data_IF_807911241798
#
_entry.id   IF_807911241798
#
_cell.length_a   1.000
_cell.length_b   1.000
_cell.length_c   1.000
_cell.angle_alpha   90.00
_cell.angle_beta   90.00
_cell.angle_gamma   90.00
#
_symmetry.space_group_name_H-M   'P 1'
#
loop_
_entity.id
_entity.type
_entity.pdbx_description
1 polymer ?
#
# COMPACT_ATOMS: atom_id res chain seq x y z
N UNK A 1 -17.45 26.54 -28.65
CA UNK A 1 -17.73 24.93 -29.09
C UNK A 1 -16.78 24.08 -28.89
N UNK A 2 -15.41 24.40 -29.42
CA UNK A 2 -14.16 23.00 -29.21
C UNK A 2 -14.23 23.56 -27.23
N UNK A 3 -13.83 25.05 -26.87
CA UNK A 3 -13.30 24.93 -25.62
C UNK A 3 -14.36 24.35 -24.64
N UNK A 4 -15.55 24.53 -24.57
CA UNK A 4 -16.61 24.13 -24.09
C UNK A 4 -16.49 22.06 -23.53
N UNK A 5 -16.01 21.69 -24.87
CA UNK A 5 -16.09 20.25 -25.26
C UNK A 5 -15.02 19.53 -24.38
N UNK A 6 -13.30 20.54 -24.71
CA UNK A 6 -12.37 20.44 -24.16
C UNK A 6 -12.46 20.02 -22.53
N UNK A 7 -13.06 21.44 -21.85
CA UNK A 7 -13.37 21.28 -20.18
C UNK A 7 -14.36 20.71 -20.07
N UNK A 8 -15.45 19.55 -20.90
CA UNK A 8 -16.14 18.58 -20.52
C UNK A 8 -15.25 17.73 -20.35
N UNK A 9 -14.86 16.78 -21.29
CA UNK A 9 -13.99 15.75 -21.59
C UNK A 9 -12.75 16.23 -20.23
N UNK A 10 -12.22 17.33 -19.61
CA UNK A 10 -10.99 17.34 -18.65
C UNK A 10 -11.50 17.15 -17.45
N UNK A 11 -13.12 17.19 -17.28
CA UNK A 11 -13.61 17.27 -15.72
C UNK A 11 -14.41 15.52 -15.78
N UNK A 12 -14.70 15.17 -17.35
CA UNK A 12 -14.95 13.55 -16.95
C UNK A 12 -13.60 13.05 -16.54
N UNK A 13 -12.73 13.29 -17.21
CA UNK A 13 -11.32 12.44 -17.13
C UNK A 13 -10.81 12.64 -15.43
N UNK A 14 -10.79 13.74 -15.10
CA UNK A 14 -10.49 13.88 -13.67
C UNK A 14 -11.76 13.21 -12.73
N UNK A 15 -13.07 13.21 -12.79
CA UNK A 15 -14.07 12.95 -11.96
C UNK A 15 -13.65 11.35 -12.12
N UNK A 16 -14.14 10.36 -13.33
CA UNK A 16 -13.13 9.30 -14.11
C UNK A 16 -11.90 8.43 -13.02
N UNK A 17 -10.50 9.52 -12.80
CA UNK A 17 -9.92 9.45 -11.79
C UNK A 17 -9.89 9.59 -10.64
N UNK A 18 -10.95 9.81 -10.06
CA UNK A 18 -10.92 10.17 -8.68
C UNK A 18 -12.08 9.36 -8.36
N UNK A 19 -13.01 8.47 -9.09
CA UNK A 19 -13.89 7.78 -8.90
C UNK A 19 -13.85 6.51 -9.24
N UNK A 20 -12.77 6.02 -9.88
CA UNK A 20 -12.59 4.59 -10.54
C UNK A 20 -11.94 3.80 -9.49
N UNK A 21 -10.99 4.55 -8.49
CA UNK A 21 -10.56 3.49 -7.43
C UNK A 21 -11.40 2.95 -6.46
N UNK A 22 -12.41 3.71 -5.93
CA UNK A 22 -13.79 3.21 -5.40
C UNK A 22 -14.73 2.42 -5.92
N UNK A 23 -14.84 2.27 -7.42
CA UNK A 23 -15.70 1.83 -8.26
C UNK A 23 -15.19 -0.05 -8.24
N UNK A 24 -14.17 0.51 -8.32
CA UNK A 24 -13.28 -0.77 -9.00
C UNK A 24 -12.65 -1.60 -7.89
N UNK A 25 -13.14 -1.23 -6.54
CA UNK A 25 -13.00 -2.06 -5.50
C UNK A 25 -11.47 -2.41 -5.21
N UNK A 26 -10.71 -1.44 -4.80
CA UNK A 26 -9.04 -1.75 -5.13
C UNK A 26 -8.87 -1.83 -3.54
N UNK A 27 -9.68 -2.56 -2.89
CA UNK A 27 -9.26 -3.47 -1.66
C UNK A 27 -8.19 -4.68 -1.57
N UNK A 28 -7.04 -4.08 -0.72
CA UNK A 28 -5.51 -5.33 -0.63
C UNK A 28 -6.30 -6.59 0.06
N UNK A 29 -7.45 -6.33 0.74
CA UNK A 29 -7.19 -7.40 1.49
C UNK A 29 -9.14 -7.74 1.48
N UNK A 30 -9.52 -8.71 0.55
CA UNK A 30 -11.04 -9.20 0.75
C UNK A 30 -11.51 -9.71 1.97
N UNK A 31 -10.85 -10.23 3.17
CA UNK A 31 -10.96 -10.84 4.48
C UNK A 31 -10.21 -10.18 5.46
N UNK A 32 -11.16 -9.25 6.42
CA UNK A 32 -10.84 -8.94 7.51
C UNK A 32 -9.89 -9.68 8.06
N UNK A 33 -10.12 -11.19 8.39
CA UNK A 33 -9.27 -11.92 9.23
C UNK A 33 -7.68 -12.37 8.57
N UNK A 34 -7.37 -11.78 7.01
CA UNK A 34 -6.40 -11.64 6.88
C UNK A 34 -5.61 -10.16 6.71
N UNK A 35 -6.44 -9.19 7.12
CA UNK A 35 -5.95 -8.12 7.30
C UNK A 35 -5.41 -7.89 9.11
N UNK A 36 -6.46 -8.38 9.54
CA UNK A 36 -6.29 -8.58 11.00
C UNK A 36 -4.72 -8.91 11.38
N UNK A 37 -4.72 -10.30 10.63
CA UNK A 37 -2.96 -11.00 10.66
C UNK A 37 -1.89 -10.13 10.43
N UNK A 38 -2.28 -9.60 9.24
CA UNK A 38 -1.18 -8.55 8.79
C UNK A 38 -0.77 -7.50 9.55
N UNK A 39 -2.00 -6.80 10.29
CA UNK A 39 -1.62 -5.97 11.13
C UNK A 39 -0.95 -6.40 12.22
N UNK A 40 -1.36 -7.76 12.88
CA UNK A 40 0.02 -8.34 14.08
C UNK A 40 1.16 -8.48 13.82
N UNK A 41 1.14 -8.93 12.51
CA UNK A 41 2.84 -9.49 11.94
C UNK A 41 3.79 -8.06 11.97
N UNK A 42 3.09 -6.79 11.31
CA UNK A 42 3.79 -5.50 11.36
C UNK A 42 3.94 -5.41 13.37
N UNK A 43 2.94 -5.50 14.25
CA UNK A 43 3.15 -5.27 15.15
C UNK A 43 4.18 -5.83 15.74
N UNK A 44 4.18 -7.25 15.75
CA UNK A 44 5.80 -7.75 16.04
C UNK A 44 6.81 -7.09 15.83
N UNK A 45 6.84 -7.21 14.08
CA UNK A 45 8.03 -6.75 13.58
C UNK A 45 8.31 -5.03 14.10
N UNK A 46 7.86 -4.47 13.90
CA UNK A 46 7.83 -2.95 15.23
C UNK A 46 8.67 -3.16 16.57
N UNK A 47 8.11 -4.10 17.22
CA UNK A 47 8.30 -4.37 18.64
C UNK A 47 9.71 -4.91 18.66
N UNK A 48 9.71 -5.79 17.75
CA UNK A 48 11.06 -6.34 17.28
C UNK A 48 12.43 -5.25 16.91
N UNK A 49 11.69 -4.64 16.17
CA UNK A 49 13.01 -3.43 15.36
C UNK A 49 12.70 -3.92 14.16
N UNK A 50 12.16 -4.82 13.45
CA UNK A 50 13.00 -5.71 12.16
C UNK A 50 12.07 -4.92 10.87
N UNK A 51 11.30 -4.33 10.99
CA UNK A 51 10.75 -3.31 9.77
C UNK A 51 11.70 -2.80 9.26
N UNK A 52 11.60 -3.23 7.90
CA UNK A 52 13.02 -2.53 7.00
C UNK A 52 12.85 -0.83 6.60
N UNK A 53 13.82 -0.30 7.04
CA UNK A 53 13.49 1.45 7.31
C UNK A 53 13.32 1.62 5.12
N UNK A 54 13.92 0.46 4.29
CA UNK A 54 13.69 1.24 2.87
C UNK A 54 12.05 1.01 2.34
N UNK A 55 12.02 -0.38 2.62
CA UNK A 55 10.47 -1.16 1.43
C UNK A 55 9.70 -1.17 2.76
N UNK A 56 9.36 -0.89 4.03
CA UNK A 56 8.51 -1.07 4.64
C UNK A 56 8.20 -2.46 5.24
N UNK A 57 8.67 -3.29 4.55
CA UNK A 57 8.62 -4.74 5.01
C UNK A 57 8.24 -5.02 6.52
N UNK A 58 7.66 -5.64 6.82
CA UNK A 58 7.85 -6.19 8.35
C UNK A 58 8.29 -7.86 8.31
N UNK A 59 9.46 -7.63 9.03
CA UNK A 59 10.18 -9.07 8.92
C UNK A 59 10.10 -9.46 10.16
N UNK A 60 10.32 -10.69 10.12
CA UNK A 60 10.99 -11.93 11.52
C UNK A 60 11.46 -11.31 12.02
N UNK A 61 11.33 -11.48 14.18
CA UNK A 61 11.87 -10.78 15.20
C UNK A 61 13.56 -11.13 14.69
N UNK A 62 14.13 -12.29 14.72
CA UNK A 62 15.62 -12.93 14.28
C UNK A 62 16.04 -12.47 12.57
N UNK A 63 15.09 -12.49 12.08
CA UNK A 63 15.67 -11.21 10.83
C UNK A 63 17.16 -10.56 10.60
N UNK A 64 17.76 -10.40 10.00
CA UNK A 64 18.95 -9.91 9.73
C UNK A 64 19.14 -9.01 8.71
N UNK A 65 18.16 -9.93 7.78
CA UNK A 65 18.35 -9.14 6.16
C UNK A 65 16.63 -9.09 5.97
N UNK A 66 16.03 -7.92 5.03
CA UNK A 66 15.10 -7.81 4.75
C UNK A 66 14.66 -8.93 3.57
N UNK A 67 13.25 -9.57 3.88
CA UNK A 67 12.91 -10.55 3.15
C UNK A 67 12.49 -10.49 1.81
N UNK A 68 11.96 -9.19 1.53
CA UNK A 68 11.02 -8.39 0.43
C UNK A 68 12.68 -7.69 -0.74
N UNK A 69 13.70 -6.89 -0.03
CA UNK A 69 14.73 -6.59 -0.85
C UNK A 69 15.70 -6.06 -0.72
N UNK A 70 16.22 -7.35 0.42
CA UNK A 70 17.68 -7.33 0.53
C UNK A 70 18.08 -6.74 1.39
N UNK A 71 18.02 -5.69 1.73
CA UNK A 71 18.95 -4.94 2.34
C UNK A 71 18.93 -5.77 4.48
N UNK A 72 20.23 -4.98 4.73
CA UNK A 72 20.59 -5.17 6.15
C UNK A 72 19.33 -4.53 7.36
N UNK A 73 18.70 -5.07 8.34
CA UNK A 73 17.76 -4.15 9.03
C UNK A 73 18.64 -3.55 10.54
N UNK A 74 20.17 -3.60 10.30
CA UNK A 74 20.97 -3.33 11.43
C UNK A 74 21.72 -1.85 10.98
N UNK A 75 21.13 -1.41 9.61
CA UNK A 75 21.66 -0.11 9.19
C UNK A 75 20.95 1.24 9.53
#
# INVERSE_FOLDING_TARGET
>A
MTDYLLVIALGAIALGAVAFPFLAGTDRYDDPAELDADIARYREALDAGTVCARCRHANAPDARFCGDCGRALDE
#
